data_IF_936139376670
#
_entry.id   IF_936139376670
#
_cell.length_a   1.000
_cell.length_b   1.000
_cell.length_c   1.000
_cell.angle_alpha   90.00
_cell.angle_beta   90.00
_cell.angle_gamma   90.00
#
_symmetry.space_group_name_H-M   'P 1'
#
loop_
_entity.id
_entity.type
_entity.pdbx_description
1 polymer ?
#
# COMPACT_ATOMS: atom_id res chain seq x y z
N UNK A 1 30.96 0.11 -13.72
CA UNK A 1 30.92 -0.17 -12.29
C UNK A 1 29.37 0.42 -11.58
N UNK A 2 28.29 -0.53 -11.25
CA UNK A 2 27.38 -0.65 -10.55
C UNK A 2 27.24 -0.31 -9.56
N UNK A 3 26.92 1.01 -8.83
CA UNK A 3 26.48 1.23 -7.41
C UNK A 3 25.53 0.89 -7.20
N UNK A 4 25.52 -0.48 -6.21
CA UNK A 4 23.96 -0.80 -5.50
C UNK A 4 24.32 -0.37 -4.69
N UNK A 5 22.58 0.29 -4.16
CA UNK A 5 22.95 1.03 -3.24
C UNK A 5 22.77 -0.48 -1.91
N UNK A 6 22.76 -0.30 -0.87
CA UNK A 6 22.72 -0.94 0.52
C UNK A 6 21.62 -0.89 1.04
N UNK A 7 20.96 -2.41 0.82
CA UNK A 7 19.72 -2.89 1.25
C UNK A 7 19.95 -2.73 2.65
N UNK A 8 18.76 -1.76 2.95
CA UNK A 8 18.52 -1.64 4.66
C UNK A 8 18.02 -2.83 4.97
N UNK A 9 18.99 -3.46 5.99
CA UNK A 9 18.28 -4.33 7.14
C UNK A 9 18.20 -4.23 7.76
N UNK A 10 17.01 -4.54 8.27
CA UNK A 10 16.75 -3.70 10.10
C UNK A 10 16.75 -5.16 10.59
N UNK A 11 18.07 -5.18 10.98
CA UNK A 11 18.34 -6.03 12.02
C UNK A 11 17.86 -5.52 13.75
N UNK A 12 16.84 -6.42 14.40
CA UNK A 12 16.47 -6.11 15.99
C UNK A 12 16.79 -6.76 17.03
N UNK A 13 18.05 -5.70 18.08
CA UNK A 13 18.44 -6.52 18.58
C UNK A 13 17.19 -7.48 19.83
N UNK A 14 18.40 -8.36 19.98
CA UNK A 14 17.73 -9.99 20.42
C UNK A 14 16.75 -9.51 21.80
N UNK A 15 17.40 -8.56 22.65
CA UNK A 15 16.33 -8.55 24.01
C UNK A 15 14.95 -7.52 23.30
N UNK A 16 15.18 -6.80 22.37
CA UNK A 16 14.15 -5.94 22.12
C UNK A 16 13.03 -7.16 21.10
N UNK A 17 13.48 -8.20 20.06
CA UNK A 17 13.04 -8.96 20.07
C UNK A 17 11.81 -9.85 20.38
N UNK A 18 12.75 -10.41 21.69
CA UNK A 18 12.27 -11.17 22.80
C UNK A 18 11.01 -10.75 23.44
N UNK A 19 11.29 -9.12 23.28
CA UNK A 19 9.81 -8.48 23.93
C UNK A 19 9.21 -8.04 22.77
N UNK A 20 8.90 -8.17 22.19
CA UNK A 20 8.34 -8.21 20.79
C UNK A 20 7.48 -9.00 20.58
N UNK A 21 8.07 -10.65 20.57
CA UNK A 21 7.50 -11.53 20.65
C UNK A 21 6.16 -12.08 21.81
N UNK A 22 6.56 -11.50 22.79
CA UNK A 22 5.90 -11.57 23.73
C UNK A 22 4.37 -10.22 23.69
N UNK A 23 4.97 -9.24 23.48
CA UNK A 23 3.45 -8.39 23.25
C UNK A 23 2.74 -8.95 22.21
N UNK A 24 3.10 -9.51 20.95
CA UNK A 24 2.39 -9.98 20.21
C UNK A 24 1.61 -11.52 20.53
N UNK A 25 2.32 -12.34 21.80
CA UNK A 25 1.63 -13.13 21.69
C UNK A 25 0.55 -12.82 22.60
N UNK A 26 0.63 -12.06 23.74
CA UNK A 26 0.00 -11.15 24.50
C UNK A 26 -1.64 -10.61 24.19
N UNK A 27 -1.37 -9.88 22.80
CA UNK A 27 -2.49 -9.34 21.99
C UNK A 27 -2.71 -10.00 20.83
N UNK A 28 -2.46 -11.51 20.58
CA UNK A 28 -3.41 -12.32 19.55
C UNK A 28 -3.81 -13.86 20.32
N UNK A 29 -4.98 -14.31 19.77
CA UNK A 29 -5.80 -15.44 20.06
C UNK A 29 -5.96 -16.25 18.88
N UNK A 30 -5.78 -17.30 19.06
CA UNK A 30 -5.86 -18.62 18.13
C UNK A 30 -7.25 -18.93 17.87
N UNK A 31 -7.42 -18.99 16.68
CA UNK A 31 -8.56 -19.28 16.10
C UNK A 31 -8.53 -20.60 15.80
N UNK A 32 -9.54 -21.43 15.37
CA UNK A 32 -10.10 -22.82 14.97
C UNK A 32 -9.46 -23.01 13.80
N UNK A 33 -8.47 -22.38 12.72
CA UNK A 33 -8.17 -22.61 11.55
C UNK A 33 -6.52 -22.15 11.87
N UNK A 34 -6.39 -22.10 13.41
CA UNK A 34 -4.41 -22.57 13.43
C UNK A 34 -3.83 -20.45 13.08
N UNK A 35 -4.63 -19.73 12.88
CA UNK A 35 -4.11 -18.69 12.66
C UNK A 35 -4.22 -17.98 14.36
N UNK A 36 -2.80 -17.20 14.23
CA UNK A 36 -2.98 -15.98 15.35
C UNK A 36 -3.49 -14.93 14.95
N UNK A 37 -4.40 -14.67 15.71
CA UNK A 37 -4.92 -13.32 15.28
C UNK A 37 -4.84 -12.14 15.90
N UNK A 38 -4.40 -11.38 15.74
CA UNK A 38 -3.98 -9.63 15.85
C UNK A 38 -5.05 -9.34 16.60
N UNK A 39 -5.37 -8.60 17.81
CA UNK A 39 -6.90 -8.65 18.64
C UNK A 39 -6.58 -6.83 18.77
N UNK A 40 -5.37 -6.30 18.42
CA UNK A 40 -5.21 -4.71 18.65
C UNK A 40 -5.45 -3.74 17.32
N UNK A 41 -5.04 -2.96 17.13
CA UNK A 41 -5.57 -1.63 16.27
C UNK A 41 -5.46 -2.10 14.82
N UNK A 42 -6.20 -2.21 13.89
CA UNK A 42 -6.65 -2.61 12.60
C UNK A 42 -6.60 -0.95 11.38
N UNK A 43 -5.86 -1.49 10.37
CA UNK A 43 -6.60 -0.78 8.90
C UNK A 43 -8.23 -0.53 8.72
N UNK A 44 -7.77 0.23 7.51
CA UNK A 44 -9.53 0.20 7.01
C UNK A 44 -9.40 -1.20 5.96
N UNK A 45 -8.26 -2.07 5.93
CA UNK A 45 -8.19 -3.09 4.94
C UNK A 45 -7.92 -4.26 5.85
N UNK A 46 -8.28 -4.42 7.32
CA UNK A 46 -8.32 -5.41 8.17
C UNK A 46 -6.45 -5.58 8.35
N UNK A 47 -5.96 -4.97 7.99
CA UNK A 47 -4.21 -5.55 8.44
C UNK A 47 -3.96 -4.64 9.79
N UNK A 48 -3.43 -5.35 10.98
CA UNK A 48 -2.93 -5.16 12.24
C UNK A 48 -2.19 -4.03 12.19
N UNK A 49 -2.08 -2.98 12.90
CA UNK A 49 -1.12 -2.20 13.50
C UNK A 49 -0.19 -2.13 15.07
N UNK A 50 0.58 -1.85 14.59
CA UNK A 50 1.39 -2.12 16.12
C UNK A 50 2.53 -1.19 15.94
N UNK A 51 2.97 -0.54 17.32
CA UNK A 51 3.66 0.51 17.41
C UNK A 51 5.11 -0.56 17.74
N UNK A 52 6.48 -0.14 16.90
CA UNK A 52 7.65 -0.28 17.17
C UNK A 52 8.38 0.14 17.50
N UNK A 53 9.66 0.31 17.80
CA UNK A 53 10.86 1.25 18.03
C UNK A 53 11.81 0.24 16.47
N UNK A 54 12.40 1.40 16.15
CA UNK A 54 13.68 1.33 14.72
C UNK A 54 14.92 0.94 16.28
N UNK A 55 16.18 0.48 15.38
CA UNK A 55 17.77 0.76 15.73
C UNK A 55 18.26 1.80 16.45
N UNK A 56 17.22 2.79 15.90
CA UNK A 56 17.80 4.26 17.08
C UNK A 56 16.96 4.66 17.73
N UNK A 57 15.85 3.37 18.14
CA UNK A 57 14.35 4.01 19.25
C UNK A 57 13.91 5.00 18.93
N UNK A 58 13.44 5.18 17.80
CA UNK A 58 12.37 5.93 17.17
C UNK A 58 11.03 5.10 16.72
N UNK A 59 9.73 5.33 17.35
CA UNK A 59 8.56 4.90 17.16
C UNK A 59 7.90 4.89 15.69
N UNK A 60 7.94 3.74 15.36
CA UNK A 60 7.15 3.18 13.96
C UNK A 60 5.73 2.81 13.81
N UNK A 61 5.40 2.93 12.64
CA UNK A 61 3.84 2.02 12.79
C UNK A 61 4.12 1.23 11.73
N UNK A 62 3.82 -0.30 12.58
CA UNK A 62 3.97 -1.34 10.72
C UNK A 62 2.86 -2.43 11.33
N UNK A 63 2.85 -3.43 10.50
CA UNK A 63 2.01 -4.41 10.10
C UNK A 63 2.53 -5.28 12.19
N UNK A 64 1.29 -6.27 12.45
CA UNK A 64 1.90 -6.98 13.42
C UNK A 64 2.70 -8.58 12.81
N UNK A 65 2.41 -8.79 11.35
CA UNK A 65 3.12 -9.92 10.66
C UNK A 65 4.02 -9.74 10.38
N UNK A 66 4.51 -8.51 10.14
CA UNK A 66 5.88 -8.16 9.73
C UNK A 66 7.29 -7.63 10.80
N UNK A 67 6.31 -7.67 12.28
CA UNK A 67 7.02 -7.63 13.39
C UNK A 67 7.13 -8.82 13.73
N UNK A 68 6.24 -9.44 13.59
CA UNK A 68 6.79 -10.81 14.11
C UNK A 68 7.50 -11.95 13.23
N UNK A 69 7.38 -11.71 11.97
CA UNK A 69 8.89 -11.87 10.77
C UNK A 69 10.11 -11.22 11.24
N UNK A 70 10.09 -9.91 11.53
CA UNK A 70 11.56 -9.29 11.64
C UNK A 70 12.28 -9.81 13.07
N UNK A 71 11.37 -10.01 14.32
CA UNK A 71 11.43 -10.28 15.62
C UNK A 71 12.09 -11.50 16.27
N UNK A 72 11.60 -12.89 14.91
CA UNK A 72 11.83 -14.22 14.37
C UNK A 72 12.90 -14.21 13.76
N UNK A 73 12.94 -13.97 12.23
CA UNK A 73 13.91 -13.91 11.26
C UNK A 73 14.92 -13.31 11.28
N UNK A 74 14.97 -11.95 12.18
CA UNK A 74 15.74 -10.85 11.88
C UNK A 74 15.41 -9.95 10.33
N UNK A 75 15.44 -10.23 9.71
CA UNK A 75 15.83 -9.75 8.00
C UNK A 75 14.23 -9.62 7.60
N UNK A 76 14.24 -9.15 6.41
CA UNK A 76 13.11 -9.23 5.07
C UNK A 76 14.20 -8.44 4.06
N UNK A 77 14.71 -9.50 3.03
CA UNK A 77 15.56 -9.25 1.83
C UNK A 77 14.78 -8.37 0.97
N UNK A 78 15.46 -7.15 1.13
CA UNK A 78 15.21 -6.31 -0.24
C UNK A 78 13.54 -6.10 -0.85
N UNK A 79 13.34 -6.34 -2.08
CA UNK A 79 11.84 -6.10 -2.54
C UNK A 79 10.96 -7.22 -2.27
N UNK A 80 10.96 -8.15 -1.30
CA UNK A 80 9.99 -9.25 -0.89
C UNK A 80 9.11 -8.35 0.18
N UNK A 81 7.99 -9.41 -0.14
CA UNK A 81 6.62 -8.87 0.91
C UNK A 81 6.42 -10.09 1.43
N UNK A 82 6.07 -10.04 2.93
CA UNK A 82 5.22 -11.07 3.61
C UNK A 82 3.70 -11.33 2.95
N UNK A 83 3.74 -12.10 2.21
CA UNK A 83 2.21 -12.66 2.09
C UNK A 83 1.42 -13.76 3.01
N UNK A 84 -0.08 -13.49 3.32
CA UNK A 84 -0.63 -14.73 4.16
C UNK A 84 -1.07 -15.93 2.84
N UNK A 85 -0.56 -16.98 3.18
CA UNK A 85 -1.22 -18.61 2.61
C UNK A 85 -2.51 -18.53 3.38
N UNK A 86 -3.17 -18.13 5.14
CA UNK A 86 -4.29 -18.13 5.33
C UNK A 86 -5.45 -16.92 5.00
N UNK A 87 -4.98 -16.14 4.10
CA UNK A 87 -5.64 -14.89 3.44
C UNK A 87 -6.13 -14.43 4.33
N UNK A 88 -5.42 -14.31 5.87
CA UNK A 88 -6.39 -13.23 6.95
C UNK A 88 -5.00 -12.78 7.49
N UNK A 89 -5.55 -10.99 6.88
CA UNK A 89 -4.59 -10.43 6.97
C UNK A 89 -4.57 -10.22 8.98
N UNK A 90 -5.28 -10.15 9.78
CA UNK A 90 -4.59 -10.61 11.02
C UNK A 90 -3.98 -11.32 11.81
N UNK A 91 -3.98 -12.63 10.59
CA UNK A 91 -2.67 -13.53 11.06
C UNK A 91 -1.34 -13.11 11.47
N UNK A 92 -0.34 -13.34 12.39
CA UNK A 92 0.87 -13.25 12.83
C UNK A 92 1.97 -14.69 12.96
N UNK A 93 0.81 -15.73 12.38
CA UNK A 93 1.63 -17.18 12.38
C UNK A 93 2.42 -16.92 11.83
N UNK A 94 3.90 -17.63 11.86
CA UNK A 94 5.10 -17.51 11.13
C UNK A 94 4.87 -18.54 10.37
N UNK A 95 4.16 -19.90 10.44
CA UNK A 95 3.69 -20.80 9.68
C UNK A 95 2.71 -20.60 8.26
N UNK A 96 2.11 -19.79 8.66
CA UNK A 96 1.01 -19.20 7.67
C UNK A 96 1.63 -17.94 6.66
N UNK A 97 3.11 -17.54 6.85
CA UNK A 97 3.38 -16.31 6.28
C UNK A 97 4.34 -16.70 5.33
N UNK A 98 4.96 -16.27 3.89
CA UNK A 98 5.62 -16.31 3.75
C UNK A 98 6.12 -15.49 3.10
N UNK A 99 7.84 -15.36 2.34
CA UNK A 99 7.99 -14.14 1.60
C UNK A 99 8.07 -14.14 0.29
N UNK A 100 7.43 -13.30 -0.42
CA UNK A 100 7.29 -13.74 -2.10
C UNK A 100 7.73 -12.12 -2.44
N UNK A 101 8.08 -12.20 -3.90
CA UNK A 101 8.22 -11.01 -4.53
C UNK A 101 7.27 -10.26 -4.59
N UNK A 102 6.91 -8.93 -5.02
CA UNK A 102 5.04 -8.52 -5.18
C UNK A 102 4.37 -8.71 -6.33
N UNK A 103 5.17 -9.03 -7.67
CA UNK A 103 4.65 -9.57 -8.18
C UNK A 103 3.84 -11.11 -8.20
N UNK A 104 4.63 -11.62 -7.48
CA UNK A 104 3.96 -13.27 -7.16
C UNK A 104 2.90 -12.86 -5.97
N UNK A 105 3.36 -11.90 -5.26
CA UNK A 105 2.20 -11.71 -4.33
C UNK A 105 0.72 -10.91 -4.62
N UNK A 106 1.02 -10.63 -5.76
CA UNK A 106 -0.11 -9.81 -6.68
C UNK A 106 -1.02 -10.92 -7.32
N UNK A 107 -0.46 -11.83 -7.82
CA UNK A 107 -0.41 -12.67 -8.49
C UNK A 107 -1.77 -13.62 -7.78
N UNK A 108 -1.12 -13.98 -6.75
CA UNK A 108 -1.75 -14.99 -5.45
C UNK A 108 -2.87 -14.04 -4.88
N UNK A 109 -2.91 -12.64 -5.20
CA UNK A 109 -4.36 -12.47 -4.02
C UNK A 109 -5.53 -12.47 -4.71
N UNK A 110 -6.65 -12.83 -4.21
CA UNK A 110 -8.06 -12.73 -4.52
C UNK A 110 -8.21 -11.70 -5.07
N UNK A 111 -8.58 -11.44 -6.56
CA UNK A 111 -8.99 -10.34 -7.12
C UNK A 111 -10.30 -10.82 -7.77
N UNK A 112 -11.46 -11.72 -7.21
CA UNK A 112 -12.70 -11.68 -7.17
C UNK A 112 -13.71 -10.10 -6.51
N UNK A 113 -12.77 -9.53 -5.42
CA UNK A 113 -13.51 -8.55 -4.76
C UNK A 113 -12.35 -7.30 -4.86
N UNK A 114 -12.37 -6.89 -6.30
CA UNK A 114 -11.75 -6.01 -6.82
C UNK A 114 -13.17 -4.79 -7.72
N UNK A 115 -14.19 -5.40 -6.34
CA UNK A 115 -14.91 -4.35 -7.24
C UNK A 115 -14.89 -2.88 -7.24
N UNK A 116 -14.41 -2.17 -8.61
CA UNK A 116 -14.76 -1.04 -8.96
C UNK A 116 -13.48 0.00 -8.02
N UNK A 117 -12.13 -0.67 -8.13
CA UNK A 117 -11.48 0.11 -8.64
C UNK A 117 -11.85 0.13 -10.48
N UNK A 118 -12.63 0.89 -11.16
CA UNK A 118 -12.87 1.07 -12.16
C UNK A 118 -11.20 1.54 -12.46
N UNK A 119 -10.37 0.64 -12.95
CA UNK A 119 -9.13 1.00 -13.63
C UNK A 119 -9.60 1.95 -14.57
N UNK A 120 -9.12 3.56 -14.13
CA UNK A 120 -9.11 4.43 -15.65
C UNK A 120 -8.88 3.77 -16.59
N UNK A 121 -10.56 3.26 -17.31
CA UNK A 121 -9.87 2.40 -18.67
C UNK A 121 -8.98 3.18 -19.72
N UNK A 122 -7.51 2.03 -19.77
CA UNK A 122 -6.34 2.88 -20.56
C UNK A 122 -7.29 3.63 -21.90
N UNK A 123 -7.52 4.85 -22.64
CA UNK A 123 -7.60 4.94 -23.66
C UNK A 123 -9.37 5.59 -23.21
N UNK A 124 -9.16 7.33 -22.95
CA UNK A 124 -10.76 7.71 -22.52
C UNK A 124 -11.15 7.91 -24.09
N UNK A 125 -12.67 7.32 -24.03
CA UNK A 125 -13.14 7.73 -24.77
C UNK A 125 -12.71 9.21 -25.71
N UNK A 126 -12.50 9.27 -26.91
CA UNK A 126 -12.39 10.92 -27.56
C UNK A 126 -13.38 11.62 -27.47
N UNK A 127 -13.51 12.40 -26.83
CA UNK A 127 -14.48 13.75 -26.64
C UNK A 127 -14.49 14.27 -25.22
N UNK A 128 -15.05 15.06 -25.23
CA UNK A 128 -15.31 16.05 -23.87
C UNK A 128 -17.21 15.47 -23.94
N UNK A 129 -17.57 15.23 -22.55
CA UNK A 129 -18.73 15.48 -22.23
C UNK A 129 -19.76 16.34 -21.84
N UNK A 130 -19.11 17.47 -22.27
CA UNK A 130 -20.12 18.84 -22.34
C UNK A 130 -20.39 19.41 -24.12
N UNK A 131 -18.85 19.00 -24.41
CA UNK A 131 -18.12 19.67 -26.01
C UNK A 131 -18.50 18.62 -27.17
N UNK A 132 -18.70 17.13 -26.88
CA UNK A 132 -18.04 16.24 -27.87
C UNK A 132 -16.53 16.31 -28.52
N UNK A 133 -16.24 15.69 -29.49
CA UNK A 133 -15.04 15.80 -30.47
C UNK A 133 -14.51 17.02 -30.86
N UNK A 134 -15.41 18.21 -30.59
CA UNK A 134 -15.09 19.49 -31.40
C UNK A 134 -14.19 19.93 -30.50
N UNK A 135 -13.28 20.53 -30.72
CA UNK A 135 -12.42 21.53 -30.26
C UNK A 135 -11.52 20.86 -29.20
N UNK A 136 -10.93 19.62 -29.16
CA UNK A 136 -9.82 18.67 -28.80
C UNK A 136 -8.77 17.86 -28.82
N UNK A 137 -7.88 17.67 -27.92
CA UNK A 137 -6.70 16.24 -27.91
C UNK A 137 -6.48 15.65 -27.29
N UNK A 138 -6.26 14.90 -27.40
CA UNK A 138 -5.52 13.48 -26.90
C UNK A 138 -4.24 13.83 -26.31
N UNK A 139 -3.72 13.90 -24.54
CA UNK A 139 -2.71 13.91 -24.19
C UNK A 139 -2.62 13.30 -23.10
N UNK A 140 -1.03 13.18 -23.31
CA UNK A 140 -0.73 11.94 -22.38
C UNK A 140 -0.06 12.75 -21.07
N UNK A 141 -0.53 11.84 -19.84
CA UNK A 141 -0.11 12.33 -18.59
C UNK A 141 1.48 11.75 -18.08
N UNK A 142 1.99 12.38 -17.30
CA UNK A 142 3.42 11.94 -16.70
C UNK A 142 3.95 10.30 -16.30
N UNK A 143 2.26 9.91 -16.06
CA UNK A 143 2.13 7.96 -15.67
C UNK A 143 1.42 7.38 -16.80
N UNK A 144 1.61 7.84 -17.82
CA UNK A 144 1.01 7.32 -19.14
C UNK A 144 -0.16 7.24 -19.55
N UNK A 145 -1.55 7.78 -18.54
CA UNK A 145 -2.63 7.96 -18.67
C UNK A 145 -2.89 9.07 -20.07
N UNK A 146 -3.84 8.53 -20.95
CA UNK A 146 -4.55 9.05 -21.75
C UNK A 146 -5.32 9.79 -21.85
N UNK A 147 -5.91 11.43 -21.72
CA UNK A 147 -7.22 11.94 -21.65
C UNK A 147 -7.61 12.45 -22.55
N UNK A 148 -8.69 13.32 -22.60
CA UNK A 148 -8.88 14.25 -23.96
C UNK A 148 -8.95 15.60 -23.29
N UNK A 149 -8.64 17.04 -23.39
CA UNK A 149 -7.99 17.66 -23.20
C UNK A 149 -8.47 18.53 -23.84
N UNK A 150 -9.99 19.63 -23.92
CA UNK A 150 -11.14 19.94 -24.55
C UNK A 150 -10.70 21.60 -24.17
N UNK A 151 -11.01 21.88 -25.07
CA UNK A 151 -9.67 23.53 -25.39
C UNK A 151 -11.14 24.31 -24.81
N UNK A 152 -12.11 24.20 -24.67
CA UNK A 152 -13.85 24.75 -24.22
C UNK A 152 -13.30 24.84 -22.93
N UNK A 153 -13.57 23.61 -22.25
CA UNK A 153 -13.42 23.23 -21.18
C UNK A 153 -12.41 23.93 -19.93
N UNK A 154 -10.82 23.61 -20.96
CA UNK A 154 -9.68 24.51 -20.37
C UNK A 154 -9.49 26.32 -20.29
N UNK A 155 -10.84 26.98 -21.30
CA UNK A 155 -11.11 28.23 -21.40
C UNK A 155 -11.97 28.79 -19.91
N UNK A 156 -12.54 27.99 -19.91
CA UNK A 156 -14.06 28.13 -18.94
C UNK A 156 -12.97 27.97 -17.30
N UNK A 157 -12.49 26.89 -17.22
CA UNK A 157 -11.70 26.61 -15.66
C UNK A 157 -10.89 27.84 -15.78
N UNK A 158 -10.11 28.43 -16.89
CA UNK A 158 -9.40 29.54 -16.46
C UNK A 158 -9.58 30.82 -16.24
N UNK A 159 -10.93 31.02 -17.04
CA UNK A 159 -11.61 32.21 -16.10
C UNK A 159 -11.80 32.16 -15.28
N UNK A 160 -12.75 30.92 -14.67
CA UNK A 160 -13.48 31.24 -12.93
C UNK A 160 -12.00 31.15 -12.26
N UNK A 161 -10.85 30.73 -12.67
CA UNK A 161 -9.99 30.87 -11.75
C UNK A 161 -9.66 32.61 -11.92
N UNK A 162 -9.29 32.77 -12.53
CA UNK A 162 -8.85 34.51 -12.70
C UNK A 162 -9.95 35.40 -12.51
N UNK A 163 -11.32 35.16 -12.55
CA UNK A 163 -12.28 35.50 -11.87
C UNK A 163 -12.42 35.53 -10.26
N UNK A 164 -11.83 34.24 -9.30
CA UNK A 164 -11.75 34.20 -7.86
C UNK A 164 -10.58 34.82 -7.81
N UNK A 165 -9.39 35.09 -8.12
CA UNK A 165 -8.35 35.90 -7.77
C UNK A 165 -8.59 37.15 -7.75
N UNK A 166 -9.58 38.02 -8.75
CA UNK A 166 -9.97 39.28 -8.83
C UNK A 166 -10.71 39.50 -7.70
N UNK A 167 -11.83 38.49 -7.12
CA UNK A 167 -12.94 38.89 -6.18
C UNK A 167 -12.14 38.64 -4.59
N UNK A 168 -10.49 38.37 -4.50
CA UNK A 168 -9.98 37.84 -3.08
C UNK A 168 -9.34 39.17 -3.08
N UNK A 169 -8.74 39.82 -4.09
CA UNK A 169 -7.92 41.44 -4.14
C UNK A 169 -8.34 42.33 -3.93
#
# INVERSE_FOLDING_TARGET
MTSQSPSRVHEVHSGYAANLLIRLAHRSQENEAGCLEWAGATDRHGYGKIKVKDEFGKARITGPHRAAWLAFYGRIDGDLVIDHLCRNPKCINLEHLRLVTNAVNTLAGDHSNKKGRSGRKRGAKPGCSKHGLADGRRSTQKDGYERWDCRICRRERQRRFLAKRKSEN
#
